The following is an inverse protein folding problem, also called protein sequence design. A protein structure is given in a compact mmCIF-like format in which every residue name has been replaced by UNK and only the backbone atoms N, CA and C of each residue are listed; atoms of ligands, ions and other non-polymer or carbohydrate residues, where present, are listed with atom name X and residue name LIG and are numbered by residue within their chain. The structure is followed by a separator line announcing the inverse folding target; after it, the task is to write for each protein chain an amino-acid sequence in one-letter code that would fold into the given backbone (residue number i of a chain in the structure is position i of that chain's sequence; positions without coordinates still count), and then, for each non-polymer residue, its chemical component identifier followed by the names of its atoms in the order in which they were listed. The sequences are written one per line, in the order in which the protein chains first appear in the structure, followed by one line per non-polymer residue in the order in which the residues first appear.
data_IF_525321270999
#
_entry.id   IF_525321270999
#
_cell.length_a   1.000
_cell.length_b   1.000
_cell.length_c   1.000
_cell.angle_alpha   90.00
_cell.angle_beta   90.00
_cell.angle_gamma   90.00
#
_symmetry.space_group_name_H-M   'P 1'
#
loop_
_entity.id
_entity.type
_entity.pdbx_description
1 polymer ?
#
# COMPACT_ATOMS: atom_id res chain seq x y z
N UNK A 1 -7.04 -0.16 -75.19
CA UNK A 1 -5.80 0.98 -74.87
C UNK A 1 -5.75 1.95 -73.83
N UNK A 2 -5.87 1.62 -72.71
CA UNK A 2 -5.83 2.59 -71.77
C UNK A 2 -4.56 3.31 -71.10
N UNK A 3 -4.33 4.27 -71.31
CA UNK A 3 -2.76 4.58 -70.79
C UNK A 3 -2.58 4.78 -69.18
N UNK A 4 -1.27 4.08 -68.79
CA UNK A 4 -0.89 4.11 -67.38
C UNK A 4 -0.05 5.31 -67.16
N UNK A 5 -0.79 6.50 -66.78
CA UNK A 5 -0.24 7.96 -66.34
C UNK A 5 0.68 7.69 -65.00
N UNK A 6 1.81 7.91 -65.27
CA UNK A 6 2.95 7.69 -64.09
C UNK A 6 2.78 8.95 -62.98
N UNK A 7 2.73 9.17 -62.06
CA UNK A 7 2.56 10.29 -60.39
C UNK A 7 3.60 10.78 -60.79
N UNK A 8 4.58 11.80 -61.33
CA UNK A 8 5.66 12.43 -60.49
C UNK A 8 5.10 12.71 -59.10
N UNK A 9 6.00 11.95 -58.26
CA UNK A 9 6.39 12.33 -56.65
C UNK A 9 7.46 13.29 -56.46
N UNK A 10 7.31 14.42 -55.61
CA UNK A 10 7.72 15.63 -55.92
C UNK A 10 8.44 15.55 -54.23
N UNK A 11 9.65 15.38 -53.86
CA UNK A 11 10.52 14.77 -52.66
C UNK A 11 10.85 16.04 -52.14
N UNK A 12 10.17 16.76 -51.19
CA UNK A 12 10.57 18.06 -50.22
C UNK A 12 11.64 17.77 -49.62
N UNK A 13 12.52 18.48 -49.91
CA UNK A 13 14.30 18.25 -49.24
C UNK A 13 13.57 19.37 -48.46
N UNK A 14 13.64 19.04 -47.15
CA UNK A 14 13.72 20.09 -45.45
C UNK A 14 15.72 20.29 -45.79
N UNK A 15 15.96 21.91 -45.35
CA UNK A 15 17.25 21.79 -45.29
C UNK A 15 17.07 21.84 -43.62
N UNK A 16 18.39 21.11 -43.30
CA UNK A 16 19.16 21.18 -41.79
C UNK A 16 19.85 22.35 -41.71
N UNK A 17 19.28 23.60 -40.66
CA UNK A 17 19.98 24.53 -39.86
C UNK A 17 21.06 23.50 -39.27
N UNK A 18 22.25 23.83 -39.73
CA UNK A 18 23.03 23.26 -38.57
C UNK A 18 23.11 24.18 -37.44
N UNK A 19 22.78 23.26 -36.26
CA UNK A 19 23.23 23.22 -34.55
C UNK A 19 24.25 23.60 -34.31
N UNK A 20 24.95 24.60 -34.19
CA UNK A 20 26.56 24.45 -33.62
C UNK A 20 25.90 24.17 -32.35
N UNK A 21 26.92 23.19 -31.60
CA UNK A 21 26.73 22.70 -30.08
C UNK A 21 28.16 23.76 -29.59
N UNK A 22 27.21 24.72 -28.67
CA UNK A 22 27.64 26.06 -27.93
C UNK A 22 27.89 24.54 -26.58
N UNK A 23 28.91 24.20 -26.40
CA UNK A 23 29.27 23.14 -24.74
C UNK A 23 29.78 24.33 -23.88
N UNK A 24 30.16 25.64 -24.13
CA UNK A 24 30.24 26.79 -23.21
C UNK A 24 29.09 27.13 -22.18
N UNK A 25 27.90 26.99 -22.73
CA UNK A 25 26.96 27.73 -21.81
C UNK A 25 26.44 26.41 -20.89
N UNK A 26 26.80 25.61 -20.55
CA UNK A 26 26.28 24.60 -19.70
C UNK A 26 27.57 24.58 -18.22
N UNK A 27 28.73 24.82 -19.30
CA UNK A 27 29.46 24.91 -17.65
C UNK A 27 29.25 26.11 -17.10
N UNK A 28 29.00 27.37 -17.32
CA UNK A 28 28.32 28.94 -16.63
C UNK A 28 27.44 28.35 -16.23
N UNK A 29 26.73 27.48 -16.21
CA UNK A 29 25.30 27.07 -15.14
C UNK A 29 25.73 26.36 -14.22
N UNK A 30 26.45 25.19 -14.45
CA UNK A 30 27.01 24.40 -13.30
C UNK A 30 27.96 24.84 -12.35
N UNK A 31 29.03 26.01 -12.85
CA UNK A 31 29.33 26.86 -12.13
C UNK A 31 28.35 27.63 -10.73
N UNK A 32 27.61 28.56 -11.58
CA UNK A 32 26.88 29.40 -10.67
C UNK A 32 26.00 28.47 -9.80
N UNK A 33 25.90 27.15 -10.37
CA UNK A 33 25.09 26.42 -8.85
C UNK A 33 25.51 25.98 -7.76
N UNK A 34 26.58 25.57 -8.18
CA UNK A 34 27.99 25.69 -7.31
C UNK A 34 28.11 26.79 -6.42
N UNK A 35 28.36 27.67 -6.60
CA UNK A 35 28.50 29.01 -5.85
C UNK A 35 27.02 29.01 -5.22
N UNK A 36 26.06 29.21 -5.61
CA UNK A 36 24.74 29.12 -4.80
C UNK A 36 24.77 27.99 -3.79
N UNK A 37 25.24 26.88 -3.78
CA UNK A 37 25.18 25.98 -2.56
C UNK A 37 26.40 26.17 -2.01
N UNK A 38 27.50 27.03 -2.11
CA UNK A 38 28.97 27.42 -1.36
C UNK A 38 28.29 28.26 -0.79
N UNK A 39 27.70 29.45 -0.96
CA UNK A 39 27.24 30.49 -0.20
C UNK A 39 26.24 29.87 1.25
N UNK A 40 25.02 29.12 0.57
CA UNK A 40 24.06 28.43 1.20
C UNK A 40 24.46 28.16 2.36
N UNK A 41 25.72 26.76 2.41
CA UNK A 41 26.15 26.14 2.93
C UNK A 41 27.01 27.02 4.13
N UNK A 42 27.97 28.08 4.16
CA UNK A 42 28.62 28.74 4.10
C UNK A 42 27.60 29.79 5.24
N UNK A 43 26.48 30.00 4.86
CA UNK A 43 25.69 30.87 5.79
C UNK A 43 24.84 29.50 6.69
N UNK A 44 24.72 28.80 6.44
CA UNK A 44 24.45 27.81 7.59
C UNK A 44 25.04 27.10 8.62
N UNK A 45 26.39 27.00 8.16
CA UNK A 45 27.59 26.18 9.04
C UNK A 45 29.04 27.38 9.26
N UNK A 46 29.00 27.26 10.64
CA UNK A 46 30.19 28.29 11.28
C UNK A 46 31.76 27.44 10.69
N UNK A 47 32.48 28.32 9.85
CA UNK A 47 33.45 27.09 9.53
C UNK A 47 34.49 26.64 10.98
N UNK A 48 34.68 25.62 10.25
CA UNK A 48 35.17 25.21 11.68
C UNK A 48 36.66 25.10 11.62
N UNK A 49 37.93 25.79 13.12
CA UNK A 49 38.81 26.17 13.08
C UNK A 49 39.70 25.01 13.42
N UNK A 50 40.16 24.51 11.92
CA UNK A 50 41.04 23.58 11.77
C UNK A 50 42.24 24.36 12.14
N UNK A 51 43.02 23.54 12.97
CA UNK A 51 44.63 23.60 12.84
C UNK A 51 45.09 23.61 11.89
N UNK A 52 46.04 25.27 11.08
CA UNK A 52 46.58 24.86 9.83
C UNK A 52 47.57 23.46 9.58
N UNK A 53 47.35 23.01 8.80
CA UNK A 53 47.75 22.09 7.98
C UNK A 53 48.33 22.91 6.33
N UNK A 54 49.62 22.83 6.28
CA UNK A 54 50.72 23.77 5.56
C UNK A 54 50.04 23.46 4.00
N UNK A 55 49.88 24.30 2.90
CA UNK A 55 49.58 23.65 2.16
C UNK A 55 50.99 23.58 1.21
N UNK A 56 51.27 22.08 0.91
CA UNK A 56 52.10 21.54 -0.07
C UNK A 56 51.64 19.81 -0.11
N UNK A 57 50.90 19.53 -1.11
CA UNK A 57 50.73 18.10 -1.76
C UNK A 57 49.29 18.08 -2.63
N UNK A 58 49.81 18.46 -4.19
CA UNK A 58 49.28 17.46 -5.56
C UNK A 58 50.04 16.37 -5.41
N UNK A 59 48.76 15.22 -5.33
CA UNK A 59 48.81 14.07 -6.24
C UNK A 59 47.64 13.67 -6.30
N UNK A 60 47.45 13.52 -8.46
CA UNK A 60 46.40 13.02 -8.64
C UNK A 60 46.56 11.43 -8.50
N UNK A 61 45.59 10.39 -8.75
CA UNK A 61 45.61 8.74 -9.21
C UNK A 61 44.57 8.21 -8.39
N UNK A 62 43.60 7.71 -8.96
CA UNK A 62 43.01 6.36 -9.24
C UNK A 62 43.31 5.04 -8.32
N UNK A 63 42.59 4.54 -7.70
CA UNK A 63 42.40 3.26 -7.53
C UNK A 63 41.43 2.62 -6.94
N UNK A 64 40.40 1.90 -7.66
CA UNK A 64 39.83 0.41 -6.77
C UNK A 64 39.87 0.19 -5.84
N UNK A 65 38.70 -0.05 -4.71
CA UNK A 65 38.25 -1.40 -3.76
C UNK A 65 37.47 -2.18 -4.28
N UNK A 66 37.97 -3.26 -4.13
CA UNK A 66 37.64 -3.67 -2.68
C UNK A 66 38.32 -5.23 -2.02
N UNK A 67 38.38 -5.29 -0.93
CA UNK A 67 38.65 -6.77 -0.19
C UNK A 67 38.51 -7.01 0.96
N UNK A 68 37.30 -7.04 1.91
CA UNK A 68 36.63 -8.06 2.79
C UNK A 68 37.85 -8.69 3.83
N UNK A 69 37.45 -8.69 4.97
CA UNK A 69 37.52 -9.39 6.24
C UNK A 69 38.81 -10.11 7.30
N UNK A 70 37.89 -9.68 8.34
CA UNK A 70 38.42 -10.96 9.27
C UNK A 70 39.29 -11.01 10.48
N UNK A 71 39.17 -10.86 11.75
CA UNK A 71 39.73 -11.48 12.83
C UNK A 71 40.80 -10.27 13.54
N UNK A 72 41.31 -10.57 15.43
CA UNK A 72 40.45 -10.82 16.40
C UNK A 72 40.80 -9.75 17.61
N UNK A 73 39.46 -9.60 18.12
CA UNK A 73 39.90 -10.17 20.24
C UNK A 73 41.32 -9.99 20.83
N UNK A 74 41.52 -9.03 21.98
CA UNK A 74 42.27 -8.93 23.03
C UNK A 74 42.53 -7.56 23.24
N UNK A 75 42.09 -6.52 24.53
CA UNK A 75 43.03 -6.37 25.63
C UNK A 75 42.53 -5.31 26.04
N UNK A 76 41.04 -5.59 27.01
CA UNK A 76 41.06 -4.45 27.60
C UNK A 76 41.32 -4.62 28.99
N UNK A 77 42.53 -3.71 29.76
CA UNK A 77 43.42 -4.69 30.82
C UNK A 77 42.23 -4.24 32.03
N UNK A 78 42.01 -4.88 33.33
CA UNK A 78 41.62 -5.14 34.36
C UNK A 78 41.65 -4.16 35.47
N UNK A 79 40.89 -3.17 36.58
CA UNK A 79 41.43 -2.66 37.63
C UNK A 79 41.73 -3.31 38.46
N UNK A 80 43.16 -3.53 38.89
CA UNK A 80 43.67 -3.94 40.43
C UNK A 80 43.44 -3.26 41.33
N UNK A 81 43.16 -3.02 42.58
CA UNK A 81 42.41 -3.35 43.53
C UNK A 81 43.68 -3.46 44.91
N UNK A 82 44.23 -2.57 45.34
CA UNK A 82 45.73 -3.24 45.74
C UNK A 82 46.10 -2.27 46.76
N UNK A 83 45.38 -2.10 48.11
CA UNK A 83 45.77 -1.12 49.36
C UNK A 83 47.25 -0.92 49.96
N UNK A 84 47.74 0.16 50.05
CA UNK A 84 48.93 -0.02 51.05
C UNK A 84 48.51 1.21 51.86
N UNK A 85 48.52 1.21 53.27
CA UNK A 85 48.43 1.74 54.79
C UNK A 85 49.49 2.67 54.76
N UNK A 86 49.16 3.78 55.59
CA UNK A 86 50.80 4.00 56.03
C UNK A 86 49.83 5.45 57.38
N UNK A 87 49.75 5.37 58.41
CA UNK A 87 49.65 6.24 60.10
C UNK A 87 50.00 7.23 59.85
N UNK A 88 48.88 7.92 60.23
CA UNK A 88 48.44 9.32 61.09
C UNK A 88 47.33 9.21 62.10
N UNK A 89 47.72 10.09 63.41
CA UNK A 89 46.97 10.26 64.46
C UNK A 89 45.49 10.67 64.64
N UNK A 90 44.56 10.26 65.03
CA UNK A 90 43.54 10.48 65.53
C UNK A 90 43.08 12.25 65.65
N UNK A 91 42.53 13.12 64.90
CA UNK A 91 42.53 14.13 65.05
C UNK A 91 40.95 14.55 64.79
N UNK A 92 40.15 15.39 65.96
CA UNK A 92 38.60 15.29 65.66
C UNK A 92 38.23 15.53 64.77
N UNK A 93 37.39 14.67 63.91
CA UNK A 93 36.11 14.89 62.33
C UNK A 93 35.36 16.11 62.87
N UNK A 94 35.60 17.29 62.54
CA UNK A 94 34.42 18.60 62.78
C UNK A 94 33.77 18.00 61.95
N UNK A 95 32.26 17.62 61.46
CA UNK A 95 31.54 18.10 60.70
C UNK A 95 30.50 18.86 60.82
N UNK A 96 30.68 19.94 59.61
CA UNK A 96 29.96 21.41 59.86
C UNK A 96 28.40 21.22 58.63
N UNK A 97 27.47 21.64 59.17
CA UNK A 97 26.25 21.25 58.70
C UNK A 97 25.57 22.69 58.24
N UNK A 98 26.73 24.07 58.23
CA UNK A 98 26.09 25.23 57.96
C UNK A 98 25.79 25.70 56.81
N UNK A 99 25.94 24.86 55.55
CA UNK A 99 25.76 24.76 53.79
C UNK A 99 24.39 24.17 53.96
N UNK A 100 23.39 25.15 53.84
CA UNK A 100 21.98 24.32 53.61
C UNK A 100 21.85 23.32 52.28
N UNK A 101 21.86 22.08 52.21
CA UNK A 101 21.88 21.49 50.76
C UNK A 101 21.10 22.23 49.95
N UNK A 102 21.83 22.30 48.71
CA UNK A 102 20.72 22.96 47.85
C UNK A 102 20.01 22.31 47.80
N UNK A 103 18.73 22.18 47.56
CA UNK A 103 17.13 21.76 47.55
C UNK A 103 17.26 21.22 46.23
N UNK A 104 17.18 20.26 45.73
CA UNK A 104 17.35 19.79 44.64
C UNK A 104 15.79 19.72 44.23
N UNK A 105 15.59 20.43 43.50
CA UNK A 105 14.57 20.88 42.52
C UNK A 105 13.80 19.85 41.95
N UNK A 106 12.53 19.15 42.80
CA UNK A 106 11.88 18.07 42.50
C UNK A 106 11.23 18.31 41.36
N UNK A 107 11.66 17.90 40.08
CA UNK A 107 10.79 17.55 38.72
C UNK A 107 11.09 16.84 38.59
N UNK A 108 10.46 15.47 39.09
CA UNK A 108 10.95 13.94 38.62
C UNK A 108 10.25 14.23 36.98
N UNK A 109 10.97 14.38 36.10
CA UNK A 109 10.61 14.04 35.00
C UNK A 109 9.58 13.06 34.76
N UNK A 110 8.35 12.90 33.45
CA UNK A 110 7.85 11.52 33.22
C UNK A 110 8.68 10.55 33.08
N UNK A 111 9.63 11.06 32.14
CA UNK A 111 10.68 10.12 31.74
C UNK A 111 11.25 8.89 32.77
N UNK A 112 12.11 9.35 34.23
CA UNK A 112 12.06 8.64 35.36
C UNK A 112 10.85 8.27 35.76
N UNK A 113 9.83 8.53 36.06
CA UNK A 113 8.48 7.65 36.76
C UNK A 113 8.02 6.54 36.10
N UNK A 114 8.59 6.38 34.93
CA UNK A 114 7.83 5.23 33.66
C UNK A 114 9.13 4.63 34.30
N UNK A 115 10.54 4.74 34.78
CA UNK A 115 11.32 3.72 34.63
C UNK A 115 12.22 2.94 36.10
N UNK A 116 10.87 4.13 36.84
CA UNK A 116 11.03 3.41 38.20
C UNK A 116 9.48 2.82 39.11
N UNK A 117 8.81 2.92 38.30
CA UNK A 117 7.74 1.15 38.11
C UNK A 117 6.75 1.52 37.28
N UNK A 118 6.69 0.53 35.95
CA UNK A 118 5.13 0.18 35.71
C UNK A 118 5.17 -1.15 35.64
N UNK A 119 4.11 -1.85 36.58
CA UNK A 119 3.61 -3.01 36.22
C UNK A 119 2.78 -3.25 36.18
N UNK A 120 2.09 -3.68 34.85
CA UNK A 120 0.86 -4.53 34.11
C UNK A 120 1.18 -5.10 33.05
N UNK A 121 1.49 -6.26 32.97
CA UNK A 121 1.27 -7.80 32.14
C UNK A 121 0.15 -7.70 31.23
N UNK A 122 0.88 -7.03 29.95
CA UNK A 122 -0.68 -7.32 29.08
C UNK A 122 0.56 -8.70 28.47
N UNK A 123 -0.76 -9.86 28.45
CA UNK A 123 0.04 -11.46 27.71
C UNK A 123 -0.61 -11.08 26.46
N UNK A 124 0.79 -10.72 25.66
CA UNK A 124 0.25 -11.44 23.88
C UNK A 124 0.25 -12.54 23.83
N UNK A 125 -1.16 -12.61 23.23
CA UNK A 125 -1.19 -14.35 22.64
C UNK A 125 -0.58 -14.37 21.27
N UNK A 126 0.51 -15.11 21.00
CA UNK A 126 1.07 -15.90 20.04
C UNK A 126 -0.31 -16.62 19.34
N UNK A 127 -0.03 -16.19 18.05
CA UNK A 127 -1.23 -16.50 16.90
C UNK A 127 -0.48 -16.70 15.63
N UNK A 128 -0.18 -17.52 14.99
CA UNK A 128 -0.68 -18.30 13.66
C UNK A 128 0.17 -17.01 13.11
N UNK A 129 1.64 -17.13 12.44
CA UNK A 129 2.50 -16.30 11.45
C UNK A 129 2.59 -16.60 9.85
N UNK A 130 1.40 -17.24 9.54
CA UNK A 130 0.87 -17.29 8.13
C UNK A 130 -0.24 -16.57 7.75
N UNK A 131 -0.67 -15.58 8.73
CA UNK A 131 -1.35 -15.14 8.01
C UNK A 131 -1.50 -13.06 8.01
N UNK A 132 -0.83 -12.67 9.22
CA UNK A 132 0.10 -11.66 9.43
C UNK A 132 0.62 -11.11 8.37
N UNK A 133 1.69 -11.30 8.16
CA UNK A 133 2.65 -11.08 6.72
C UNK A 133 1.77 -10.25 6.21
N UNK A 134 0.71 -11.44 5.67
CA UNK A 134 -0.49 -10.86 4.25
C UNK A 134 -1.17 -9.48 4.93
N UNK A 135 -1.43 -9.24 5.84
CA UNK A 135 -2.00 -8.08 6.42
C UNK A 135 -1.28 -6.82 6.50
N UNK A 136 0.30 -7.70 6.95
CA UNK A 136 1.35 -6.26 7.04
C UNK A 136 1.54 -6.30 5.97
N UNK A 137 1.89 -6.69 4.99
CA UNK A 137 2.22 -6.72 3.27
C UNK A 137 1.51 -5.94 2.58
N UNK A 138 0.05 -6.17 2.98
CA UNK A 138 -0.78 -5.42 2.71
C UNK A 138 -1.33 -3.75 2.83
N UNK A 139 -0.92 -3.81 4.25
CA UNK A 139 -0.67 -2.56 4.61
C UNK A 139 0.19 -1.61 4.78
N UNK A 140 2.02 -2.30 4.63
CA UNK A 140 2.73 -1.48 3.64
C UNK A 140 2.72 -1.18 2.51
N UNK A 141 2.04 -1.77 1.56
CA UNK A 141 1.99 -1.35 0.22
C UNK A 141 1.01 -0.17 0.01
N UNK A 142 -0.23 -0.19 1.22
CA UNK A 142 -0.99 0.64 0.99
C UNK A 142 -0.34 2.45 1.44
N UNK A 143 0.61 2.06 2.33
CA UNK A 143 0.95 3.53 2.80
C UNK A 143 2.31 3.89 1.69
N UNK A 144 3.41 2.85 1.08
CA UNK A 144 4.03 3.36 -0.03
C UNK A 144 3.64 2.97 -1.33
N UNK A 145 3.52 4.65 -1.56
CA UNK A 145 2.80 4.96 -2.98
C UNK A 145 3.89 4.87 -4.44
N UNK A 146 4.96 5.10 -3.97
CA UNK A 146 5.83 4.87 -4.64
C UNK A 146 6.02 3.06 -5.34
N UNK A 147 5.71 2.78 -4.42
CA UNK A 147 6.01 0.64 -4.96
C UNK A 147 4.83 0.67 -5.41
N UNK A 148 3.59 0.86 -4.59
CA UNK A 148 2.59 0.91 -5.73
C UNK A 148 2.38 1.43 -7.24
N UNK A 149 3.32 2.65 -7.20
CA UNK A 149 3.24 3.10 -9.11
C UNK A 149 4.09 2.13 -9.47
N UNK A 150 5.26 1.78 -9.05
CA UNK A 150 6.50 0.61 -9.74
C UNK A 150 5.58 -0.37 -10.18
N UNK A 151 4.64 -0.88 -9.18
CA UNK A 151 4.54 -2.34 -9.23
C UNK A 151 3.26 -2.43 -10.21
N UNK A 152 2.47 -1.57 -10.55
CA UNK A 152 1.30 -1.00 -11.27
C UNK A 152 1.78 -0.78 -13.06
N UNK A 153 3.03 0.09 -12.65
CA UNK A 153 3.35 0.74 -13.95
C UNK A 153 4.82 -0.13 -14.30
N UNK A 154 5.19 -1.33 -14.04
CA UNK A 154 6.24 -1.88 -14.38
C UNK A 154 5.94 -2.60 -15.96
N UNK A 155 4.73 -2.87 -16.41
CA UNK A 155 4.62 -3.35 -17.91
C UNK A 155 5.32 -2.12 -18.98
N UNK A 156 4.74 -0.87 -18.50
CA UNK A 156 5.20 0.11 -19.39
C UNK A 156 7.34 -0.03 -19.04
N UNK A 157 7.53 0.07 -18.21
CA UNK A 157 8.91 -0.15 -17.41
C UNK A 157 9.78 -1.46 -18.39
N UNK A 158 9.07 -2.35 -18.37
CA UNK A 158 9.73 -3.74 -19.20
C UNK A 158 10.89 -3.36 -19.91
N UNK A 159 10.55 -2.67 -20.72
CA UNK A 159 11.40 -2.33 -22.24
C UNK A 159 12.14 -0.94 -22.34
N UNK A 160 12.54 -0.40 -20.71
CA UNK A 160 13.24 0.73 -20.46
C UNK A 160 13.99 0.48 -19.79
N UNK A 161 15.55 1.47 -19.85
CA UNK A 161 16.75 1.23 -18.52
C UNK A 161 16.42 1.69 -17.68
N UNK A 162 15.56 2.51 -17.80
CA UNK A 162 15.65 3.60 -16.23
C UNK A 162 14.00 3.61 -15.30
N UNK A 163 14.04 3.39 -14.43
CA UNK A 163 12.88 3.27 -13.58
C UNK A 163 11.95 4.34 -13.21
N UNK A 164 12.33 5.27 -14.17
CA UNK A 164 11.60 6.65 -14.19
C UNK A 164 11.16 6.63 -15.40
N UNK A 165 9.48 6.53 -15.22
CA UNK A 165 8.75 6.52 -16.91
C UNK A 165 8.98 8.23 -17.72
N UNK A 166 9.54 8.04 -18.69
CA UNK A 166 9.89 9.27 -20.05
C UNK A 166 9.20 8.97 -20.81
N UNK A 167 9.30 10.02 -21.60
CA UNK A 167 8.26 10.34 -23.00
C UNK A 167 7.14 10.00 -23.03
N UNK A 168 6.92 9.03 -24.02
CA UNK A 168 5.53 8.67 -24.14
C UNK A 168 5.40 7.40 -22.84
N UNK A 169 6.10 6.94 -22.33
CA UNK A 169 5.62 6.06 -21.03
C UNK A 169 5.51 7.05 -20.19
N UNK A 170 6.04 8.35 -19.95
CA UNK A 170 5.23 9.09 -18.55
C UNK A 170 3.87 9.45 -19.10
N UNK A 171 3.62 9.61 -20.26
CA UNK A 171 2.22 9.85 -20.45
C UNK A 171 1.23 8.48 -19.99
N UNK A 172 1.69 7.22 -20.52
CA UNK A 172 0.90 6.33 -20.40
C UNK A 172 0.71 5.89 -18.53
N UNK A 173 1.62 6.35 -18.33
CA UNK A 173 1.90 6.31 -16.23
C UNK A 173 1.45 6.84 -15.72
N UNK A 174 1.08 8.40 -16.26
CA UNK A 174 -0.07 9.86 -15.64
C UNK A 174 -1.54 9.01 -15.76
N UNK A 175 -1.53 8.40 -17.30
CA UNK A 175 -3.42 8.27 -17.03
C UNK A 175 -3.68 6.82 -16.29
N UNK A 176 -2.62 6.08 -15.94
CA UNK A 176 -2.61 4.85 -15.44
C UNK A 176 -3.05 5.16 -13.51
N UNK A 177 -1.86 6.29 -13.19
CA UNK A 177 -2.00 6.44 -11.95
C UNK A 177 -3.25 8.14 -11.92
N UNK A 178 -3.99 8.22 -13.16
CA UNK A 178 -5.52 8.64 -12.90
C UNK A 178 -6.41 7.84 -13.06
N UNK A 179 -6.26 7.13 -13.46
CA UNK A 179 -7.10 5.54 -13.39
C UNK A 179 -7.15 4.66 -11.36
N UNK A 180 -5.77 5.20 -10.94
CA UNK A 180 -6.08 4.34 -9.80
C UNK A 180 -5.89 5.46 -8.68
N UNK A 181 -6.21 6.80 -9.31
CA UNK A 181 -7.06 7.75 -8.14
C UNK A 181 -8.63 7.83 -8.77
N UNK A 182 -8.70 7.18 -9.40
CA UNK A 182 -10.47 6.92 -9.23
C UNK A 182 -11.10 7.55 -10.79
N UNK A 183 -10.41 7.95 -11.67
CA UNK A 183 -11.05 8.60 -12.57
C UNK A 183 -11.58 7.25 -13.62
N UNK A 184 -12.46 7.08 -14.22
CA UNK A 184 -13.20 5.48 -15.11
C UNK A 184 -13.00 5.43 -16.46
N UNK A 185 -12.30 6.49 -16.94
CA UNK A 185 -11.77 6.08 -18.49
C UNK A 185 -10.91 6.62 -18.61
N UNK A 186 -9.71 5.83 -19.65
CA UNK A 186 -8.17 6.07 -19.64
C UNK A 186 -8.91 7.45 -21.19
N UNK A 187 -7.57 8.48 -20.79
CA UNK A 187 -7.41 9.33 -21.90
C UNK A 187 -6.97 9.13 -23.42
N UNK A 188 -5.93 7.69 -23.22
CA UNK A 188 -5.85 7.13 -24.33
C UNK A 188 -6.54 5.88 -25.30
N UNK A 189 -8.02 5.79 -24.73
CA UNK A 189 -8.87 4.87 -24.86
C UNK A 189 -10.01 5.66 -26.38
N UNK A 190 -9.05 5.11 -27.47
CA UNK A 190 -10.49 5.79 -28.62
C UNK A 190 -11.58 5.68 -28.58
N UNK A 191 -12.25 6.93 -27.89
CA UNK A 191 -13.96 6.82 -28.35
C UNK A 191 -14.61 6.57 -29.89
N UNK A 192 -13.88 6.96 -30.42
CA UNK A 192 -14.90 6.47 -32.09
C UNK A 192 -14.21 5.66 -33.31
N UNK A 193 -14.61 4.30 -32.75
CA UNK A 193 -14.47 3.09 -33.73
C UNK A 193 -15.10 2.71 -34.84
N UNK A 194 -15.32 2.33 -35.51
CA UNK A 194 -16.22 1.53 -36.64
C UNK A 194 -16.53 0.07 -35.97
N UNK A 195 -17.58 0.07 -35.52
CA UNK A 195 -17.96 -1.29 -35.10
C UNK A 195 -17.13 -2.76 -35.33
N UNK A 196 -17.38 -3.12 -36.59
CA UNK A 196 -15.91 -4.06 -36.88
C UNK A 196 -14.94 -4.06 -36.65
N UNK A 197 -13.73 -2.64 -36.75
CA UNK A 197 -12.87 -2.88 -36.49
C UNK A 197 -12.83 -3.19 -34.83
N UNK A 198 -13.86 -2.26 -34.14
CA UNK A 198 -13.43 -2.28 -32.52
C UNK A 198 -13.46 -4.07 -32.08
N UNK A 199 -14.60 -4.53 -32.61
CA UNK A 199 -14.82 -5.75 -32.74
C UNK A 199 -14.19 -7.24 -32.78
N UNK A 200 -13.23 -6.36 -33.89
CA UNK A 200 -11.86 -7.52 -34.77
C UNK A 200 -10.90 -7.27 -33.94
N UNK A 201 -10.72 -6.06 -33.15
CA UNK A 201 -9.57 -5.67 -32.63
C UNK A 201 -9.80 -6.58 -30.96
N UNK A 202 -10.78 -6.46 -30.33
CA UNK A 202 -11.09 -7.56 -28.96
C UNK A 202 -11.06 -8.42 -29.17
N UNK A 203 -11.61 -9.21 -30.44
CA UNK A 203 -11.68 -11.00 -31.08
C UNK A 203 -9.91 -11.18 -30.89
N UNK A 204 -9.29 -10.68 -31.60
CA UNK A 204 -8.30 -11.13 -31.74
C UNK A 204 -6.99 -11.09 -30.98
N UNK A 205 -7.42 -9.78 -29.74
CA UNK A 205 -7.16 -9.40 -28.11
C UNK A 205 -7.18 -11.04 -27.62
N UNK A 206 -8.61 -11.16 -27.82
CA UNK A 206 -8.88 -12.70 -26.88
C UNK A 206 -8.18 -13.64 -28.02
N UNK A 207 -8.29 -13.90 -28.93
CA UNK A 207 -7.87 -14.90 -29.55
C UNK A 207 -6.38 -15.27 -29.01
N UNK A 208 -5.48 -14.37 -29.03
CA UNK A 208 -4.22 -14.10 -28.60
C UNK A 208 -3.64 -14.59 -27.03
N UNK A 209 -4.69 -13.76 -26.04
CA UNK A 209 -4.18 -14.35 -25.33
C UNK A 209 -5.08 -15.69 -24.86
N UNK A 210 -5.61 -16.41 -25.58
CA UNK A 210 -6.40 -17.61 -25.60
C UNK A 210 -5.05 -18.61 -25.88
N UNK A 211 -4.64 -18.17 -26.89
CA UNK A 211 -3.12 -19.09 -27.04
C UNK A 211 -2.17 -19.12 -26.71
N UNK A 212 -1.67 -17.72 -25.88
CA UNK A 212 -0.83 -17.55 -25.18
C UNK A 212 -1.11 -18.28 -23.61
N UNK A 213 -2.24 -18.47 -23.54
CA UNK A 213 -2.99 -19.20 -21.96
C UNK A 213 -2.73 -21.00 -22.54
N UNK A 214 -3.34 -21.33 -23.35
CA UNK A 214 -3.38 -22.67 -23.65
C UNK A 214 -1.86 -23.65 -23.88
N UNK A 215 -1.17 -22.42 -24.55
CA UNK A 215 0.37 -23.00 -25.16
C UNK A 215 0.84 -22.86 -23.63
N UNK A 216 0.77 -21.83 -22.15
CA UNK A 216 1.27 -22.12 -21.29
C UNK A 216 1.11 -23.36 -20.34
N UNK A 217 -0.47 -23.30 -20.49
CA UNK A 217 -1.06 -24.74 -20.32
C UNK A 217 -0.27 -26.13 -20.37
N UNK A 218 -0.29 -26.19 -21.65
CA UNK A 218 0.59 -27.57 -22.63
C UNK A 218 2.18 -27.20 -21.98
N UNK A 219 2.76 -26.06 -21.96
CA UNK A 219 4.10 -26.13 -21.37
C UNK A 219 4.37 -26.19 -19.76
N UNK A 220 3.57 -25.76 -18.86
CA UNK A 220 3.11 -26.11 -17.60
C UNK A 220 4.08 -24.73 -16.64
N UNK A 221 3.52 -23.52 -17.77
CA UNK A 221 3.72 -22.29 -16.95
C UNK A 221 2.48 -21.69 -16.49
N UNK A 222 3.27 -21.02 -15.54
CA UNK A 222 1.61 -20.76 -14.60
C UNK A 222 1.85 -19.08 -15.04
N UNK A 223 0.84 -18.45 -15.41
CA UNK A 223 0.55 -17.33 -16.09
C UNK A 223 -1.09 -16.60 -15.11
N UNK A 224 -0.52 -14.94 -14.54
CA UNK A 224 -1.59 -14.52 -13.81
C UNK A 224 -3.39 -14.80 -13.97
N UNK A 225 -3.68 -14.97 -12.69
CA UNK A 225 -5.43 -15.26 -13.16
C UNK A 225 -5.92 -13.97 -13.28
N UNK A 226 -6.42 -14.55 -14.39
CA UNK A 226 -7.76 -13.72 -15.48
C UNK A 226 -8.51 -12.62 -14.27
N UNK A 227 -8.68 -11.48 -14.46
CA UNK A 227 -9.37 -10.75 -13.57
C UNK A 227 -10.46 -10.68 -14.42
N UNK A 228 -11.57 -11.72 -13.50
CA UNK A 228 -13.07 -11.69 -14.03
C UNK A 228 -13.53 -10.48 -13.54
N UNK A 229 -13.21 -9.30 -14.79
CA UNK A 229 -14.24 -7.76 -14.70
C UNK A 229 -15.72 -8.11 -14.47
N UNK A 230 -16.32 -7.90 -14.00
CA UNK A 230 -17.94 -7.73 -12.88
C UNK A 230 -18.06 -7.24 -14.35
N UNK A 231 -18.97 -7.98 -15.42
CA UNK A 231 -19.53 -7.35 -16.77
C UNK A 231 -20.32 -6.87 -16.31
N UNK A 232 -21.12 -5.92 -16.53
CA UNK A 232 -22.39 -4.95 -16.61
C UNK A 232 -23.72 -5.82 -16.30
N UNK A 233 -23.58 -6.81 -16.36
CA UNK A 233 -24.78 -8.01 -17.21
C UNK A 233 -24.62 -8.54 -15.69
N UNK A 234 -23.49 -8.78 -15.52
CA UNK A 234 -23.24 -10.22 -14.57
C UNK A 234 -23.75 -8.96 -12.82
N UNK A 235 -23.87 -7.68 -13.22
CA UNK A 235 -24.06 -7.20 -11.81
C UNK A 235 -25.52 -7.01 -12.24
N UNK A 236 -26.27 -6.83 -12.72
CA UNK A 236 -28.00 -7.24 -13.59
C UNK A 236 -28.54 -8.71 -12.49
N UNK A 237 -29.03 -8.44 -11.18
CA UNK A 237 -29.89 -9.09 -10.78
C UNK A 237 -30.65 -9.76 -11.88
N UNK A 238 -30.26 -11.50 -12.00
CA UNK A 238 -31.07 -12.51 -12.72
C UNK A 238 -32.82 -11.77 -12.46
N UNK A 239 -33.54 -11.74 -13.69
CA UNK A 239 -34.45 -11.61 -13.29
C UNK A 239 -35.66 -12.55 -12.86
N UNK A 240 -36.43 -12.93 -11.41
CA UNK A 240 -36.57 -13.83 -10.77
C UNK A 240 -38.63 -13.67 -11.95
N UNK A 241 -38.52 -13.56 -12.71
CA UNK A 241 -39.77 -13.99 -13.25
C UNK A 241 -40.86 -13.11 -12.57
N UNK A 242 -42.11 -14.00 -12.60
CA UNK A 242 -43.78 -13.51 -12.27
C UNK A 242 -43.78 -14.41 -10.73
N UNK A 243 -43.74 -13.18 -9.40
CA UNK A 243 -43.43 -14.32 -8.39
C UNK A 243 -44.38 -15.28 -7.95
N UNK A 244 -43.40 -16.28 -7.17
CA UNK A 244 -44.67 -18.08 -6.87
C UNK A 244 -45.50 -17.25 -5.89
N UNK A 245 -46.71 -18.60 -5.49
CA UNK A 245 -47.62 -18.37 -4.82
C UNK A 245 -47.25 -18.06 -3.72
N UNK A 246 -48.28 -17.01 -3.20
CA UNK A 246 -48.08 -16.76 -1.81
C UNK A 246 -48.27 -17.49 -0.67
N UNK A 247 -48.97 -18.43 -0.67
CA UNK A 247 -48.27 -19.78 0.51
C UNK A 247 -47.55 -20.55 0.15
N UNK A 248 -47.09 -20.38 1.14
CA UNK A 248 -45.71 -21.28 1.55
C UNK A 248 -44.54 -20.76 0.76
N UNK A 249 -43.81 -22.43 0.62
CA UNK A 249 -42.41 -22.25 -0.44
C UNK A 249 -42.42 -23.10 -1.54
N UNK A 250 -42.46 -22.52 -2.78
CA UNK A 250 -42.30 -23.18 -3.84
C UNK A 250 -40.91 -23.73 -4.25
N UNK A 251 -40.37 -25.16 -3.48
CA UNK A 251 -38.81 -25.99 -4.17
C UNK A 251 -39.40 -27.04 -5.00
N UNK A 252 -38.60 -27.29 -6.26
CA UNK A 252 -38.60 -28.09 -7.20
C UNK A 252 -39.86 -29.29 -7.27
N UNK A 253 -41.02 -27.74 -7.72
CA UNK A 253 -42.10 -28.21 -8.46
C UNK A 253 -43.01 -28.56 -7.32
N UNK A 254 -42.47 -28.72 -5.83
CA UNK A 254 -43.39 -28.91 -4.88
C UNK A 254 -43.53 -27.50 -3.76
N UNK A 255 -44.81 -27.38 -3.38
CA UNK A 255 -45.17 -26.15 -2.74
C UNK A 255 -45.27 -26.88 -1.44
N UNK A 256 -44.52 -26.62 0.00
CA UNK A 256 -44.42 -26.70 1.00
C UNK A 256 -45.42 -25.86 1.97
N UNK A 257 -46.30 -26.45 2.29
CA UNK A 257 -46.71 -25.09 3.39
C UNK A 257 -46.42 -25.17 4.51
N UNK A 258 -46.63 -24.47 5.06
CA UNK A 258 -46.28 -24.56 6.83
C UNK A 258 -47.98 -24.79 7.79
N UNK A 259 -47.89 -25.61 8.97
CA UNK A 259 -49.03 -25.88 9.39
C UNK A 259 -49.93 -24.50 9.99
N UNK A 260 -49.08 -23.60 9.83
CA UNK A 260 -49.79 -21.70 10.07
C UNK A 260 -50.31 -21.19 8.88
N UNK A 261 -49.95 -21.92 7.78
CA UNK A 261 -50.56 -21.61 6.16
C UNK A 261 -52.02 -22.01 6.60
N UNK A 262 -52.04 -23.19 6.89
CA UNK A 262 -52.83 -25.02 6.33
C UNK A 262 -54.25 -23.92 7.34
N UNK A 263 -53.54 -23.76 8.76
CA UNK A 263 -55.00 -23.13 10.13
C UNK A 263 -55.13 -21.71 9.27
N UNK A 264 -54.13 -20.83 8.60
CA UNK A 264 -54.79 -19.68 8.36
C UNK A 264 -55.66 -19.30 7.13
N UNK A 265 -55.21 -20.74 5.99
CA UNK A 265 -56.15 -20.85 4.98
C UNK A 265 -57.49 -22.16 5.52
N UNK A 266 -57.49 -23.04 6.84
CA UNK A 266 -58.96 -23.28 6.64
C UNK A 266 -59.52 -22.63 7.93
N UNK A 267 -59.13 -21.63 8.44
CA UNK A 267 -59.74 -20.91 9.56
C UNK A 267 -60.05 -21.69 10.58
N UNK A 268 -60.43 -20.33 11.67
CA UNK A 268 -60.94 -21.29 13.27
C UNK A 268 -61.59 -22.42 13.18
N UNK A 269 -61.63 -23.77 13.10
CA UNK A 269 -62.31 -24.85 12.71
C UNK A 269 -63.93 -24.32 14.13
N UNK A 270 -64.59 -23.87 12.86
CA UNK A 270 -65.97 -24.23 13.96
C UNK A 270 -66.09 -25.21 14.94
N UNK A 271 -66.51 -25.31 16.37
CA UNK A 271 -66.80 -26.41 16.81
C UNK A 271 -68.33 -26.48 16.91
N UNK A 272 -68.51 -27.41 15.73
CA UNK A 272 -70.39 -27.65 15.74
C UNK A 272 -70.76 -27.61 17.09
N UNK A 273 -71.83 -26.60 17.63
CA UNK A 273 -71.93 -26.40 18.61
C UNK A 273 -73.16 -27.20 19.03
N UNK A 274 -73.25 -28.59 19.17
CA UNK A 274 -73.79 -29.96 19.82
C UNK A 274 -74.99 -29.03 20.77
N UNK A 275 -76.11 -29.09 19.82
CA UNK A 275 -77.38 -29.15 20.79
C UNK A 275 -77.51 -30.02 21.91
N UNK A 276 -77.74 -29.27 23.15
CA UNK A 276 -78.31 -30.18 24.24
C UNK A 276 -78.09 -30.77 25.65
N UNK A 277 -78.23 -30.08 26.63
CA UNK A 277 -79.28 -30.57 28.19
C UNK A 277 -79.13 -29.62 28.71
N UNK A 278 -80.28 -29.31 29.60
CA UNK A 278 -81.15 -28.23 30.59
C UNK A 278 -80.74 -29.21 31.42
N UNK A 279 -80.45 -28.50 32.75
CA UNK A 279 -80.99 -29.00 34.16
C UNK A 279 -79.57 -27.99 35.32
N UNK A 280 -80.35 -26.91 35.74
CA UNK A 280 -80.92 -26.86 37.01
C UNK A 280 -80.23 -26.50 38.52
N UNK A 281 -79.71 -25.63 38.73
CA UNK A 281 -79.81 -25.10 40.59
C UNK A 281 -79.66 -24.01 40.59
N UNK A 282 -80.99 -22.88 40.77
CA UNK A 282 -81.30 -23.29 42.08
C UNK A 282 -80.35 -21.81 43.13
N UNK A 283 -80.86 -20.81 43.15
CA UNK A 283 -80.90 -19.85 44.75
C UNK A 283 -79.49 -19.27 44.96
N UNK A 284 -79.68 -17.66 44.89
CA UNK A 284 -80.22 -16.60 45.89
C UNK A 284 -80.70 -15.16 45.87
N UNK A 285 -81.81 -15.12 46.51
CA UNK A 285 -82.15 -13.65 46.54
C UNK A 285 -81.51 -13.27 47.41
N UNK A 286 -81.27 -11.10 46.74
CA UNK A 286 -81.78 -10.57 47.69
C UNK A 286 -81.57 -9.40 47.41
N UNK A 287 -82.67 -8.51 47.87
CA UNK A 287 -83.48 -7.56 48.16
C UNK A 287 -82.66 -6.44 48.12
N UNK A 288 -83.08 -4.82 47.62
CA UNK A 288 -82.78 -3.73 48.24
C UNK A 288 -81.23 -3.01 47.63
#
# INVERSE_FOLDING_TARGET
MLGKRKRDVTVASRDRAAVDKDKSTHDISSQDAQERLRKYFESRFEPLDLPVSNPGGVQDGSSDAPDTDISDEDDWDGIEDGEKEEDCEPAPEVVDYSTAPIQRTEVIDKATARKYMPTKNQTKKGGEEATDDQTTDAANLKNDLALQRLLKESHLLDSASDLNPTGVNRHKAIDLRAQTAGAKTSIYTQKSMPMSHRKGISAKATQKEAIRRREAQENGIILERPSLAKSKLAVKRRDRGIGGPSVGKFVGGTLKLSRQDVMAIQGPKMKTRKKGAKSSRKGKERRH
#
